data_IF_205575398096
#
_entry.id   IF_205575398096
#
_cell.length_a   1.000
_cell.length_b   1.000
_cell.length_c   1.000
_cell.angle_alpha   90.00
_cell.angle_beta   90.00
_cell.angle_gamma   90.00
#
_symmetry.space_group_name_H-M   'P 1'
#
loop_
_entity.id
_entity.type
_entity.pdbx_description
1 polymer ?
#
# COMPACT_ATOMS: atom_id res chain seq x y z
N UNK A 1 -11.86 19.60 12.87
CA UNK A 1 -11.14 18.26 12.42
C UNK A 1 -12.52 17.63 12.38
N UNK A 2 -12.79 16.67 11.29
CA UNK A 2 -13.81 15.96 11.48
C UNK A 2 -13.73 14.46 12.02
N UNK A 3 -14.47 13.74 12.54
CA UNK A 3 -14.19 12.59 13.79
C UNK A 3 -14.78 11.40 12.70
N UNK A 4 -13.81 10.19 12.34
CA UNK A 4 -13.88 8.94 12.47
C UNK A 4 -14.53 8.36 13.19
N UNK A 5 -16.10 7.69 13.25
CA UNK A 5 -16.28 6.84 14.24
C UNK A 5 -17.46 5.58 13.05
N UNK A 6 -17.82 4.70 14.69
CA UNK A 6 -18.87 3.64 13.78
C UNK A 6 -20.32 3.77 13.22
N UNK A 7 -20.88 5.11 13.27
CA UNK A 7 -21.94 5.64 12.50
C UNK A 7 -21.78 6.22 11.16
N UNK A 8 -20.11 6.63 10.98
CA UNK A 8 -19.72 7.40 9.78
C UNK A 8 -19.08 6.36 9.08
N UNK A 9 -18.66 5.61 9.33
CA UNK A 9 -17.34 4.96 8.69
C UNK A 9 -17.68 2.98 8.86
N UNK A 10 -17.46 3.00 7.88
CA UNK A 10 -17.49 1.26 7.74
C UNK A 10 -15.63 0.75 7.24
N UNK A 11 -15.52 -0.71 7.70
CA UNK A 11 -14.30 -1.29 7.42
C UNK A 11 -14.31 -2.13 5.67
N UNK A 12 -13.45 -1.16 5.05
CA UNK A 12 -13.84 -2.21 3.58
C UNK A 12 -12.03 -2.87 3.20
N UNK A 13 -12.02 -4.21 3.00
CA UNK A 13 -10.88 -4.71 2.70
C UNK A 13 -10.65 -4.32 1.72
N UNK A 14 -9.32 -4.31 1.22
CA UNK A 14 -8.10 -4.37 0.21
C UNK A 14 -7.31 -5.19 0.28
N UNK A 15 -6.67 -6.14 -0.29
CA UNK A 15 -5.95 -6.72 -0.16
C UNK A 15 -5.49 -6.87 1.12
N UNK A 16 -4.74 -7.33 1.53
CA UNK A 16 -4.60 -7.93 3.55
C UNK A 16 -4.66 -6.97 4.24
N UNK A 17 -5.19 -5.97 4.16
CA UNK A 17 -6.06 -4.31 4.72
C UNK A 17 -6.71 -4.33 5.30
N UNK A 18 -7.58 -4.05 6.38
CA UNK A 18 -9.15 -3.13 6.19
C UNK A 18 -8.94 -1.20 6.43
N UNK A 19 -9.60 -0.84 5.40
CA UNK A 19 -9.58 0.95 5.83
C UNK A 19 -11.05 1.02 6.26
N UNK A 20 -10.46 2.18 7.38
CA UNK A 20 -12.59 2.94 7.44
C UNK A 20 -12.63 3.70 6.08
N UNK A 21 -13.67 3.44 5.52
CA UNK A 21 -14.28 4.40 4.06
C UNK A 21 -15.65 4.98 4.53
N UNK A 22 -16.32 5.90 4.22
CA UNK A 22 -16.89 6.63 4.22
C UNK A 22 -18.62 5.87 4.37
N UNK A 23 -19.36 5.95 5.63
CA UNK A 23 -20.30 5.05 5.50
C UNK A 23 -21.78 5.81 5.10
N UNK A 24 -22.45 5.63 3.57
CA UNK A 24 -23.44 6.51 3.33
C UNK A 24 -24.78 6.28 4.09
N UNK A 25 -25.40 7.25 4.46
CA UNK A 25 -26.83 6.65 4.73
C UNK A 25 -27.73 6.44 4.11
N UNK A 26 -27.35 5.88 2.78
CA UNK A 26 -28.39 5.22 1.54
C UNK A 26 -27.40 4.79 0.75
N UNK A 27 -28.62 3.87 -0.11
CA UNK A 27 -27.76 3.20 -1.23
C UNK A 27 -26.58 2.88 -1.59
N UNK A 28 -25.65 2.61 -0.19
CA UNK A 28 -23.75 2.08 0.06
C UNK A 28 -23.05 2.58 -0.71
N UNK A 29 -21.51 2.42 -1.23
CA UNK A 29 -20.67 2.90 -1.90
C UNK A 29 -20.39 1.65 -2.99
N UNK A 30 -20.17 2.31 -3.76
CA UNK A 30 -19.74 0.89 -5.03
C UNK A 30 -18.47 0.34 -5.15
N UNK A 31 -18.06 -0.66 -4.33
CA UNK A 31 -16.81 -1.50 -3.85
C UNK A 31 -15.35 -1.32 -4.98
N UNK A 32 -15.63 -1.51 -6.23
CA UNK A 32 -14.71 -1.54 -7.25
C UNK A 32 -14.32 0.19 -7.63
N UNK A 33 -15.17 1.05 -6.88
CA UNK A 33 -14.85 2.51 -7.23
C UNK A 33 -13.85 2.84 -5.63
N UNK A 34 -14.02 2.34 -4.78
CA UNK A 34 -12.95 2.56 -3.64
C UNK A 34 -12.10 1.77 -3.97
N UNK A 35 -12.05 0.59 -4.67
CA UNK A 35 -10.53 0.01 -4.92
C UNK A 35 -9.96 0.36 -5.64
N UNK A 36 -10.11 1.27 -6.65
CA UNK A 36 -9.15 2.32 -7.58
C UNK A 36 -8.85 3.40 -7.02
N UNK A 37 -10.00 4.67 -5.92
CA UNK A 37 -9.32 4.86 -5.01
C UNK A 37 -8.09 4.48 -4.40
N UNK A 38 -8.17 3.35 -3.38
CA UNK A 38 -7.08 3.09 -2.88
C UNK A 38 -6.06 2.96 -3.29
N UNK A 39 -5.85 1.59 -4.88
CA UNK A 39 -5.14 1.74 -6.02
C UNK A 39 -4.36 3.22 -5.98
N UNK A 40 -5.01 4.26 -6.32
CA UNK A 40 -5.04 5.48 -6.83
C UNK A 40 -3.74 5.97 -5.76
N UNK A 41 -4.48 5.91 -4.74
CA UNK A 41 -3.59 6.01 -3.22
C UNK A 41 -1.90 5.68 -3.04
N UNK A 42 -2.09 3.88 -3.56
CA UNK A 42 -0.99 3.14 -3.46
C UNK A 42 0.09 3.83 -4.62
N UNK A 43 -0.79 4.05 -6.30
CA UNK A 43 0.23 4.54 -7.07
C UNK A 43 0.65 5.85 -6.87
N UNK A 44 0.42 6.74 -5.96
CA UNK A 44 1.06 8.01 -5.73
C UNK A 44 1.97 7.99 -4.79
N UNK A 45 1.95 7.01 -3.87
CA UNK A 45 2.53 6.86 -3.07
C UNK A 45 3.94 5.56 -2.79
N UNK A 46 3.88 5.45 -4.20
CA UNK A 46 4.86 4.44 -4.63
C UNK A 46 5.92 5.12 -5.27
N UNK A 47 5.86 6.29 -5.65
CA UNK A 47 6.42 7.44 -6.62
C UNK A 47 7.05 8.29 -4.98
N UNK A 48 6.49 8.84 -4.01
CA UNK A 48 6.90 9.68 -2.81
C UNK A 48 6.54 9.41 -1.69
N UNK A 49 6.88 9.21 -1.09
CA UNK A 49 7.36 8.89 0.56
C UNK A 49 6.42 9.59 1.42
N UNK A 50 5.41 10.86 0.54
CA UNK A 50 4.68 12.20 1.25
C UNK A 50 3.90 11.84 0.09
N UNK A 51 2.61 11.64 0.25
CA UNK A 51 1.58 12.55 -0.58
C UNK A 51 0.20 13.47 -0.04
N UNK A 52 0.29 14.65 -0.68
CA UNK A 52 -0.91 15.33 -0.25
C UNK A 52 -1.57 15.16 -1.12
N UNK A 53 -3.18 15.12 -0.51
CA UNK A 53 -4.18 14.64 -0.89
C UNK A 53 -4.90 16.28 -0.99
N UNK A 54 -5.43 17.27 -1.81
CA UNK A 54 -6.21 18.39 -1.94
C UNK A 54 -7.82 17.75 -2.16
N UNK A 55 -8.72 18.59 -1.83
CA UNK A 55 -10.16 18.53 -2.24
C UNK A 55 -10.72 19.90 -2.10
N UNK A 56 -11.58 20.15 -3.55
CA UNK A 56 -12.17 21.31 -3.86
C UNK A 56 -13.72 20.37 -4.76
N UNK A 57 -14.54 21.58 -4.23
CA UNK A 57 -16.12 21.48 -5.03
C UNK A 57 -16.42 22.20 -5.96
N UNK A 58 -16.38 21.63 -7.19
CA UNK A 58 -16.75 22.80 -8.00
C UNK A 58 -17.97 22.61 -8.73
N UNK A 59 -18.80 23.59 -8.98
CA UNK A 59 -20.24 23.97 -9.53
C UNK A 59 -19.99 24.71 -10.51
N UNK A 60 -20.46 24.22 -12.00
CA UNK A 60 -20.21 24.88 -13.28
C UNK A 60 -21.89 25.85 -13.52
N UNK A 61 -21.69 26.40 -14.41
CA UNK A 61 -23.06 27.65 -14.33
C UNK A 61 -23.82 27.16 -14.66
N UNK A 62 -23.83 26.30 -15.74
CA UNK A 62 -25.12 25.33 -16.30
C UNK A 62 -24.57 24.29 -16.71
N UNK A 63 -25.83 23.39 -16.59
CA UNK A 63 -25.78 22.14 -16.93
C UNK A 63 -25.24 21.31 -18.17
N UNK A 64 -24.87 20.21 -17.90
CA UNK A 64 -23.72 19.49 -19.57
C UNK A 64 -24.44 18.42 -19.01
N UNK A 65 -24.93 17.31 -20.22
CA UNK A 65 -25.10 15.81 -20.64
C UNK A 65 -23.56 15.17 -20.51
N UNK A 66 -22.45 16.04 -20.48
CA UNK A 66 -21.13 15.40 -21.34
C UNK A 66 -20.39 15.78 -19.97
N UNK A 67 -19.24 14.98 -20.13
CA UNK A 67 -18.08 15.47 -18.92
C UNK A 67 -17.03 16.35 -19.26
N UNK A 68 -17.38 17.21 -20.74
CA UNK A 68 -16.02 17.71 -21.98
C UNK A 68 -15.36 18.40 -20.86
N UNK A 69 -16.04 19.79 -20.68
CA UNK A 69 -15.68 20.95 -19.81
C UNK A 69 -14.88 20.61 -18.95
N UNK A 70 -15.25 19.73 -17.55
CA UNK A 70 -14.32 19.21 -16.55
C UNK A 70 -13.08 18.24 -16.81
N UNK A 71 -13.24 17.74 -17.94
CA UNK A 71 -12.25 16.61 -18.34
C UNK A 71 -11.08 17.76 -19.17
N UNK A 72 -11.48 18.80 -19.76
CA UNK A 72 -10.25 19.68 -20.39
C UNK A 72 -9.98 20.49 -19.07
N UNK A 73 -10.41 20.88 -18.45
CA UNK A 73 -9.90 21.61 -16.63
C UNK A 73 -8.65 20.69 -16.21
N UNK A 74 -9.47 19.61 -16.14
CA UNK A 74 -8.99 18.52 -15.23
C UNK A 74 -7.38 18.24 -15.76
N UNK A 75 -7.09 17.84 -17.02
CA UNK A 75 -6.14 17.57 -17.54
C UNK A 75 -5.17 19.08 -18.17
N UNK A 76 -6.05 20.15 -18.19
CA UNK A 76 -5.18 21.87 -17.93
C UNK A 76 -4.54 21.42 -16.52
N UNK A 77 -5.28 21.19 -15.87
CA UNK A 77 -4.44 21.63 -14.27
C UNK A 77 -3.64 20.87 -13.98
N UNK A 78 -3.75 19.30 -14.31
CA UNK A 78 -2.95 17.98 -13.95
C UNK A 78 -0.98 18.53 -15.09
N UNK A 79 -1.47 18.92 -16.13
CA UNK A 79 -0.03 19.62 -17.06
C UNK A 79 0.52 20.63 -16.41
N UNK A 80 -0.19 21.53 -15.88
CA UNK A 80 -0.03 22.38 -15.60
C UNK A 80 0.90 22.54 -14.33
N UNK A 81 0.02 22.23 -13.10
CA UNK A 81 1.03 21.65 -11.73
C UNK A 81 1.91 20.91 -12.15
N UNK A 82 2.13 19.77 -13.07
CA UNK A 82 3.09 18.86 -12.93
C UNK A 82 4.32 19.59 -13.63
N UNK A 83 4.11 20.30 -14.20
CA UNK A 83 5.45 21.19 -14.65
C UNK A 83 5.67 22.18 -14.02
N UNK A 84 4.38 22.77 -12.80
CA UNK A 84 5.09 23.72 -11.98
C UNK A 84 5.87 23.56 -10.29
N UNK A 85 5.35 21.98 -10.23
CA UNK A 85 5.70 21.27 -9.16
C UNK A 85 7.08 20.22 -9.30
N UNK A 86 7.14 20.46 -10.67
CA UNK A 86 7.86 18.79 -10.94
C UNK A 86 7.89 17.60 -10.15
N UNK A 87 6.33 17.29 -10.56
CA UNK A 87 6.10 16.12 -9.55
C UNK A 87 4.62 15.86 -10.51
N UNK A 88 4.58 14.05 -10.33
CA UNK A 88 3.23 13.38 -10.74
C UNK A 88 1.79 13.84 -10.46
N UNK A 89 0.64 14.17 -10.85
CA UNK A 89 0.05 14.91 -10.37
C UNK A 89 -1.60 13.89 -11.01
N UNK A 90 -2.29 13.53 -9.87
CA UNK A 90 -3.13 12.67 -9.91
C UNK A 90 -4.80 13.03 -9.43
N UNK A 91 -5.61 12.95 -10.59
CA UNK A 91 -6.78 13.25 -10.08
C UNK A 91 -7.48 12.12 -10.06
N UNK A 92 -8.98 12.66 -8.75
CA UNK A 92 -9.96 12.07 -8.91
C UNK A 92 -11.30 12.80 -8.71
N UNK A 93 -12.23 12.96 -9.68
CA UNK A 93 -13.37 13.68 -10.00
C UNK A 93 -14.64 12.66 -9.48
N UNK A 94 -15.22 12.85 -9.03
CA UNK A 94 -17.00 12.89 -8.98
C UNK A 94 -17.73 13.73 -9.32
N UNK A 95 -18.52 12.92 -10.00
CA UNK A 95 -19.67 13.89 -10.97
C UNK A 95 -21.21 13.15 -10.07
N UNK A 96 -21.47 14.62 -9.52
CA UNK A 96 -22.89 14.19 -8.51
C UNK A 96 -24.13 15.07 -9.32
N UNK A 97 -25.22 14.67 -9.15
CA UNK A 97 -26.28 15.73 -9.04
C UNK A 97 -27.63 14.86 -7.97
N UNK A 98 -27.77 15.64 -7.21
CA UNK A 98 -28.21 15.60 -5.93
C UNK A 98 -30.25 15.96 -6.37
N UNK A 99 -30.59 17.40 -5.56
CA UNK A 99 -31.28 18.03 -5.85
C UNK A 99 -31.31 19.57 -6.38
N UNK A 100 -30.03 19.67 -6.93
CA UNK A 100 -29.38 20.61 -8.12
C UNK A 100 -29.61 20.72 -9.20
N UNK A 101 -30.34 21.66 -9.92
CA UNK A 101 -31.06 21.67 -11.60
C UNK A 101 -29.42 21.37 -11.98
N UNK A 102 -27.74 21.11 -11.80
CA UNK A 102 -26.83 21.69 -12.18
C UNK A 102 -25.67 20.52 -11.39
N UNK A 103 -25.70 19.79 -12.07
CA UNK A 103 -23.98 19.12 -11.65
C UNK A 103 -22.87 19.49 -10.07
N UNK A 104 -22.67 19.35 -9.53
CA UNK A 104 -21.27 19.66 -9.06
C UNK A 104 -20.04 18.24 -9.12
N UNK A 105 -19.02 19.19 -9.07
CA UNK A 105 -18.23 17.65 -9.31
C UNK A 105 -17.46 17.93 -7.91
N UNK A 106 -16.92 17.04 -7.30
CA UNK A 106 -16.18 16.30 -6.42
C UNK A 106 -14.65 16.52 -6.60
N UNK A 107 -13.52 17.52 -6.45
CA UNK A 107 -12.19 17.03 -7.39
C UNK A 107 -11.74 16.78 -6.02
N UNK A 108 -10.68 16.09 -6.07
CA UNK A 108 -9.42 15.64 -5.26
C UNK A 108 -8.04 15.60 -6.03
N UNK A 109 -7.03 16.08 -5.86
CA UNK A 109 -5.82 16.23 -6.62
C UNK A 109 -4.85 15.33 -5.44
N UNK A 110 -3.67 15.25 -6.12
CA UNK A 110 -2.53 14.03 -5.36
C UNK A 110 -1.62 14.78 -5.70
N UNK A 111 -0.40 15.10 -5.56
CA UNK A 111 0.61 15.71 -5.73
C UNK A 111 2.06 15.07 -4.62
N UNK A 112 3.18 15.69 -4.68
CA UNK A 112 4.47 15.32 -3.86
C UNK A 112 4.17 16.48 -2.93
N UNK A 113 3.98 15.67 -1.34
CA UNK A 113 4.11 16.73 -0.60
C UNK A 113 5.38 17.04 0.19
N UNK A 114 6.47 16.90 -0.68
CA UNK A 114 7.83 17.22 -0.49
C UNK A 114 7.83 18.37 -1.23
N UNK A 115 7.06 19.17 -2.08
CA UNK A 115 6.92 20.04 -3.08
C UNK A 115 5.84 21.16 -2.71
N UNK A 116 4.62 20.60 -1.50
CA UNK A 116 3.68 21.40 -1.43
C UNK A 116 3.54 21.13 -0.05
N UNK A 117 4.07 22.29 0.69
CA UNK A 117 3.82 21.77 2.46
C UNK A 117 2.57 22.70 2.74
N UNK A 118 2.24 23.74 2.10
CA UNK A 118 0.43 24.66 2.12
C UNK A 118 -0.39 24.45 0.84
N UNK A 119 -1.54 23.56 0.62
CA UNK A 119 -1.97 23.36 -0.29
C UNK A 119 -2.72 25.24 -0.65
N UNK A 120 -2.99 26.11 0.52
CA UNK A 120 -4.07 27.29 0.47
C UNK A 120 -3.46 27.89 -1.12
N UNK A 121 -1.82 27.97 -1.62
CA UNK A 121 -1.74 28.61 -2.91
C UNK A 121 -2.46 27.94 -3.81
N UNK A 122 -2.17 26.45 -3.84
CA UNK A 122 -2.67 25.26 -5.11
C UNK A 122 -4.20 25.60 -5.39
N UNK A 123 -4.54 25.14 -4.13
CA UNK A 123 -6.40 25.54 -3.75
C UNK A 123 -7.19 26.81 -4.50
N UNK A 124 -6.38 27.74 -4.35
CA UNK A 124 -7.01 29.20 -4.44
C UNK A 124 -6.56 29.74 -6.03
N UNK A 125 -5.09 28.85 -6.59
CA UNK A 125 -5.50 28.86 -7.93
C UNK A 125 -6.23 28.43 -8.55
N UNK A 126 -6.23 26.99 -7.90
CA UNK A 126 -7.21 26.18 -9.08
C UNK A 126 -8.70 26.44 -8.83
N UNK A 127 -9.35 27.35 -7.49
CA UNK A 127 -10.50 28.18 -7.67
C UNK A 127 -10.50 29.42 -8.69
N UNK A 128 -9.47 29.83 -8.33
CA UNK A 128 -10.00 31.56 -9.61
C UNK A 128 -9.59 31.12 -10.96
N UNK A 129 -8.97 29.82 -11.29
CA UNK A 129 -8.74 29.47 -12.80
C UNK A 129 -10.34 28.31 -12.87
N UNK A 130 -10.93 28.10 -11.79
CA UNK A 130 -12.52 27.58 -12.48
C UNK A 130 -13.31 28.78 -12.39
N UNK A 131 -13.68 29.70 -11.59
CA UNK A 131 -14.46 30.93 -11.41
C UNK A 131 -14.14 31.59 -13.14
N UNK A 132 -12.98 31.60 -13.61
CA UNK A 132 -12.40 31.84 -14.87
C UNK A 132 -13.28 31.71 -16.08
N UNK A 133 -13.90 30.10 -16.06
CA UNK A 133 -14.63 29.40 -16.35
C UNK A 133 -16.11 29.70 -16.54
N UNK A 134 -16.57 30.88 -15.62
CA UNK A 134 -17.72 31.03 -15.11
C UNK A 134 -18.60 30.13 -14.20
N UNK A 135 -18.04 29.22 -13.85
CA UNK A 135 -17.96 28.35 -12.65
C UNK A 135 -18.20 28.94 -11.20
N UNK A 136 -18.51 28.51 -10.11
CA UNK A 136 -18.14 28.41 -9.32
C UNK A 136 -17.24 27.54 -8.25
N UNK A 137 -16.73 27.76 -7.31
CA UNK A 137 -15.91 26.77 -6.97
C UNK A 137 -15.53 26.86 -4.97
N UNK A 138 -16.02 25.55 -3.91
CA UNK A 138 -15.76 26.19 -3.02
C UNK A 138 -14.77 24.88 -2.04
N UNK A 139 -14.47 25.05 -1.13
CA UNK A 139 -13.29 24.52 -0.08
C UNK A 139 -14.75 23.69 0.77
N UNK A 140 -13.79 22.63 0.78
CA UNK A 140 -14.61 21.65 2.53
C UNK A 140 -13.51 22.11 3.70
N UNK A 141 -14.46 21.63 4.88
CA UNK A 141 -13.40 22.35 5.77
C UNK A 141 -12.33 21.14 5.84
N UNK A 142 -10.90 21.94 6.51
CA UNK A 142 -9.65 21.13 6.26
C UNK A 142 -9.11 20.51 5.25
N UNK A 143 -9.49 21.22 3.68
CA UNK A 143 -9.61 21.05 2.54
C UNK A 143 -8.09 20.24 1.97
N UNK A 144 -7.14 19.37 2.84
CA UNK A 144 -6.31 18.51 2.67
C UNK A 144 -6.16 17.49 3.67
N UNK A 145 -5.50 16.45 3.09
CA UNK A 145 -4.79 15.06 3.98
C UNK A 145 -3.05 15.26 3.62
N UNK A 146 -2.42 14.69 4.47
CA UNK A 146 -1.08 14.03 3.98
C UNK A 146 -1.01 12.49 4.65
N UNK A 147 -0.87 11.73 3.22
CA UNK A 147 -0.26 10.56 3.31
C UNK A 147 1.34 10.46 3.22
N UNK A 148 1.92 9.46 4.23
CA UNK A 148 2.96 9.12 4.30
C UNK A 148 3.48 7.53 3.97
N UNK A 149 4.04 6.60 2.88
CA UNK A 149 4.64 5.84 2.96
C UNK A 149 5.30 4.60 3.85
N UNK A 150 4.45 3.99 4.20
CA UNK A 150 4.76 3.14 5.33
C UNK A 150 4.02 3.51 5.95
N UNK A 151 2.79 4.18 6.20
CA UNK A 151 2.46 4.65 8.03
C UNK A 151 0.83 4.69 7.66
N UNK A 152 0.29 3.54 7.76
CA UNK A 152 -0.97 2.83 7.51
C UNK A 152 -1.65 4.31 7.93
N UNK A 153 -1.46 4.58 9.16
CA UNK A 153 -2.60 5.12 10.47
C UNK A 153 -3.08 6.93 9.66
N UNK A 154 -1.38 7.13 8.57
CA UNK A 154 -1.75 8.76 8.19
C UNK A 154 -2.66 8.82 6.78
N UNK A 155 -3.24 7.57 6.43
CA UNK A 155 -4.24 7.12 4.87
C UNK A 155 -5.52 7.50 5.64
N UNK A 156 -5.76 7.03 6.99
CA UNK A 156 -7.43 7.11 6.99
C UNK A 156 -7.70 8.31 7.14
N UNK A 157 -7.63 9.43 7.14
CA UNK A 157 -8.43 10.47 7.07
C UNK A 157 -8.71 11.00 5.40
N UNK A 158 -7.32 10.17 4.59
CA UNK A 158 -7.59 10.34 2.68
C UNK A 158 -8.69 9.69 2.43
N UNK A 159 -8.24 8.50 2.99
CA UNK A 159 -9.14 7.22 2.36
C UNK A 159 -10.82 7.48 2.52
N UNK A 160 -10.91 7.59 3.90
CA UNK A 160 -12.30 8.09 4.39
C UNK A 160 -13.13 9.34 3.40
N UNK A 161 -12.50 10.29 3.10
CA UNK A 161 -12.47 11.41 2.41
C UNK A 161 -12.88 10.89 0.74
N UNK A 162 -11.65 10.50 0.39
CA UNK A 162 -12.01 10.19 -0.99
C UNK A 162 -13.11 9.00 -1.19
N UNK A 163 -13.66 7.72 -0.39
CA UNK A 163 -14.36 7.25 -0.76
C UNK A 163 -15.40 7.90 -0.71
N UNK A 164 -15.70 8.87 0.12
CA UNK A 164 -17.19 9.61 -0.13
C UNK A 164 -17.59 9.80 -2.05
N UNK A 165 -16.76 9.54 -2.63
CA UNK A 165 -16.34 9.98 -4.28
C UNK A 165 -16.95 8.70 -4.69
N UNK A 166 -17.05 7.38 -4.27
CA UNK A 166 -17.81 5.99 -4.56
C UNK A 166 -19.13 5.83 -3.92
N UNK A 167 -19.88 7.09 -3.21
CA UNK A 167 -20.93 7.25 -2.75
C UNK A 167 -21.75 6.89 -4.21
N UNK A 168 -22.94 6.02 -4.20
CA UNK A 168 -24.13 6.01 -5.33
C UNK A 168 -24.90 6.82 -5.32
N UNK A 169 -25.40 6.92 -3.66
CA UNK A 169 -26.13 8.07 -3.83
C UNK A 169 -25.74 9.52 -3.99
N UNK A 170 -27.01 9.91 -4.88
CA UNK A 170 -26.66 11.27 -5.66
C UNK A 170 -25.76 11.21 -7.12
N UNK A 171 -25.56 10.18 -7.38
CA UNK A 171 -24.57 9.76 -8.70
C UNK A 171 -26.12 10.04 -9.70
N UNK A 172 -25.77 10.37 -10.92
CA UNK A 172 -26.78 10.20 -12.29
C UNK A 172 -27.24 8.94 -12.93
N UNK A 173 -27.70 8.86 -13.31
CA UNK A 173 -27.99 7.06 -14.22
C UNK A 173 -28.51 7.27 -15.08
N UNK A 174 -27.90 7.04 -16.34
CA UNK A 174 -28.82 6.32 -17.58
C UNK A 174 -28.39 7.78 -18.42
N UNK A 175 -26.67 8.73 -18.43
CA UNK A 175 -25.95 9.68 -18.81
C UNK A 175 -25.44 9.53 -19.83
N UNK A 176 -24.50 9.97 -20.78
CA UNK A 176 -23.70 9.76 -21.52
C UNK A 176 -22.46 10.42 -20.61
N UNK A 177 -22.61 11.08 -19.45
CA UNK A 177 -21.61 11.15 -18.63
C UNK A 177 -21.11 10.48 -17.72
N UNK A 178 -19.85 10.39 -17.34
CA UNK A 178 -19.47 8.80 -16.29
C UNK A 178 -19.46 9.84 -14.64
N UNK A 179 -19.93 9.01 -14.04
CA UNK A 179 -19.81 9.56 -12.38
C UNK A 179 -18.63 9.64 -12.28
N UNK A 180 -17.84 9.10 -12.44
CA UNK A 180 -16.44 9.35 -11.98
C UNK A 180 -15.81 9.03 -12.95
N UNK A 181 -14.32 10.26 -12.89
CA UNK A 181 -13.33 10.60 -13.54
C UNK A 181 -12.37 10.42 -12.75
N UNK A 182 -10.63 10.45 -13.30
CA UNK A 182 -9.53 9.95 -13.01
C UNK A 182 -8.23 9.78 -14.32
N UNK A 183 -7.49 10.33 -14.06
CA UNK A 183 -6.08 10.15 -15.10
C UNK A 183 -5.48 8.89 -14.39
N UNK A 184 -4.82 8.25 -15.26
CA UNK A 184 -4.50 6.81 -15.05
C UNK A 184 -2.37 7.30 -14.58
N UNK A 185 -1.92 6.85 -13.39
CA UNK A 185 -0.93 7.03 -12.66
C UNK A 185 0.16 5.66 -12.61
N UNK A 186 0.67 5.43 -13.40
CA UNK A 186 1.22 3.84 -13.33
C UNK A 186 2.07 4.04 -12.14
N UNK A 187 2.10 3.00 -11.39
CA UNK A 187 3.33 2.64 -9.86
C UNK A 187 4.50 2.95 -10.71
N UNK A 188 5.48 3.18 -9.58
CA UNK A 188 6.70 3.04 -9.67
C UNK A 188 7.52 2.21 -10.37
N UNK A 189 8.69 1.89 -11.47
CA UNK A 189 9.21 0.77 -11.91
C UNK A 189 9.87 0.08 -10.33
N UNK A 190 10.50 0.83 -9.34
CA UNK A 190 10.65 -0.22 -7.57
C UNK A 190 9.08 -0.74 -7.57
N UNK A 191 8.20 -0.01 -7.49
CA UNK A 191 6.84 -0.61 -6.81
C UNK A 191 6.76 -2.45 -7.21
N UNK A 192 6.31 -2.92 -6.43
CA UNK A 192 6.37 -4.45 -5.68
C UNK A 192 5.04 -4.87 -4.98
N UNK A 193 4.00 -4.91 -6.11
CA UNK A 193 2.41 -4.80 -5.47
C UNK A 193 2.33 -6.01 -4.86
N UNK A 194 3.34 -7.07 -4.74
CA UNK A 194 2.94 -7.94 -3.50
C UNK A 194 4.01 -7.85 -2.50
N UNK A 195 4.94 -6.59 -2.30
CA UNK A 195 5.27 -6.25 -1.33
C UNK A 195 4.32 -5.33 -0.84
N UNK A 196 3.99 -5.50 0.46
CA UNK A 196 2.83 -5.05 1.45
C UNK A 196 3.66 -3.67 2.01
N UNK A 197 4.18 -3.14 1.48
CA UNK A 197 5.45 -1.51 1.55
C UNK A 197 4.97 -0.48 2.05
N UNK A 198 3.70 0.00 1.51
CA UNK A 198 3.28 1.12 1.45
C UNK A 198 2.20 1.03 3.03
N UNK A 199 1.50 0.01 3.50
CA UNK A 199 0.37 -0.14 4.31
C UNK A 199 0.64 -0.37 5.63
N UNK A 200 2.15 -0.70 5.89
CA UNK A 200 2.64 -0.95 7.36
C UNK A 200 2.28 -0.07 8.48
N UNK A 201 1.87 -0.71 9.73
CA UNK A 201 1.94 0.10 10.81
C UNK A 201 3.68 0.07 11.27
N UNK A 202 3.58 1.52 11.23
CA UNK A 202 5.44 2.22 11.92
C UNK A 202 5.62 1.12 13.32
N UNK A 203 4.27 1.15 13.98
CA UNK A 203 4.68 0.25 15.18
C UNK A 203 4.63 -1.01 15.25
N UNK A 204 4.04 -1.87 14.81
CA UNK A 204 4.09 -3.14 14.61
C UNK A 204 5.40 -3.48 13.68
N UNK A 205 5.35 -2.57 12.76
CA UNK A 205 7.16 -2.57 11.95
C UNK A 205 7.70 -2.63 12.89
N UNK A 206 8.26 -1.76 13.82
CA UNK A 206 9.27 -1.13 14.74
C UNK A 206 8.97 -3.10 15.46
N UNK A 207 7.89 -3.16 16.33
CA UNK A 207 7.98 -4.89 16.96
C UNK A 207 8.44 -5.69 16.28
N UNK A 208 7.71 -5.87 15.00
CA UNK A 208 8.45 -7.07 14.38
C UNK A 208 9.87 -7.17 13.97
N UNK A 209 10.29 -6.15 13.76
CA UNK A 209 12.18 -5.90 13.32
C UNK A 209 12.64 -6.13 14.69
N UNK A 210 12.26 -5.66 16.39
CA UNK A 210 12.54 -5.62 17.38
C UNK A 210 13.33 -6.98 17.52
N UNK A 211 11.86 -8.07 17.28
CA UNK A 211 11.58 -9.21 17.41
C UNK A 211 12.61 -9.98 16.47
N UNK A 212 13.10 -10.02 15.26
CA UNK A 212 13.81 -10.36 14.41
C UNK A 212 14.82 -10.02 14.56
N UNK A 213 15.55 -8.77 15.17
CA UNK A 213 16.70 -8.98 15.70
C UNK A 213 17.07 -9.39 16.81
N UNK A 214 16.10 -9.43 17.38
CA UNK A 214 16.07 -10.88 19.05
C UNK A 214 17.01 -12.01 18.88
N UNK A 215 16.14 -12.91 17.97
CA UNK A 215 15.70 -13.64 17.27
C UNK A 215 17.40 -14.14 16.29
N UNK A 216 17.79 -13.28 15.85
CA UNK A 216 19.23 -13.38 14.98
C UNK A 216 20.54 -13.29 16.02
N UNK A 217 20.06 -12.36 17.04
CA UNK A 217 21.14 -12.37 18.93
C UNK A 217 20.91 -13.81 18.83
N UNK A 218 19.46 -13.89 19.45
CA UNK A 218 19.33 -15.47 19.84
C UNK A 218 20.38 -16.71 19.19
N UNK A 219 20.16 -16.90 18.00
CA UNK A 219 20.27 -17.47 17.08
C UNK A 219 22.08 -17.45 16.70
N UNK A 220 22.60 -15.97 16.84
CA UNK A 220 24.15 -16.24 16.87
C UNK A 220 24.87 -16.90 17.91
N UNK A 221 23.99 -16.51 19.21
CA UNK A 221 24.25 -16.69 20.72
C UNK A 221 24.48 -18.24 20.86
N UNK A 222 23.42 -18.70 20.38
CA UNK A 222 23.28 -20.82 20.30
C UNK A 222 24.64 -20.99 19.56
N UNK A 223 24.47 -20.57 18.30
CA UNK A 223 25.72 -20.66 17.21
C UNK A 223 27.14 -21.07 17.78
N UNK A 224 27.46 -19.77 18.45
CA UNK A 224 28.18 -19.59 19.51
C UNK A 224 28.71 -20.02 20.77
N UNK A 225 27.67 -20.71 21.26
CA UNK A 225 27.47 -21.55 22.29
C UNK A 225 28.22 -22.90 21.64
N UNK A 226 27.26 -23.38 20.91
CA UNK A 226 27.46 -24.63 19.87
C UNK A 226 28.83 -24.51 19.80
N UNK A 227 29.36 -23.71 19.12
CA UNK A 227 31.26 -23.61 18.55
C UNK A 227 32.07 -23.98 19.97
N UNK A 228 31.43 -23.33 21.28
CA UNK A 228 32.27 -23.52 22.62
C UNK A 228 32.02 -25.01 23.24
N UNK A 229 31.08 -25.69 23.41
CA UNK A 229 31.40 -26.78 23.34
C UNK A 229 31.95 -27.57 22.66
N UNK A 230 33.12 -28.07 23.14
CA UNK A 230 33.84 -28.86 22.27
C UNK A 230 33.13 -30.29 22.93
N UNK A 231 32.99 -31.07 21.87
CA UNK A 231 32.27 -32.59 22.57
C UNK A 231 33.39 -33.34 22.83
N UNK A 232 33.07 -33.94 24.52
CA UNK A 232 34.14 -34.85 24.60
C UNK A 232 34.67 -35.71 23.35
N UNK A 233 33.87 -35.99 22.36
CA UNK A 233 34.23 -36.92 21.29
C UNK A 233 34.33 -36.02 19.98
N UNK A 234 34.72 -34.77 19.95
CA UNK A 234 35.10 -34.09 18.94
C UNK A 234 35.30 -35.25 17.79
N UNK A 235 35.90 -35.50 18.10
CA UNK A 235 37.17 -36.80 17.11
C UNK A 235 35.87 -37.93 16.27
N UNK A 236 35.06 -38.16 17.15
CA UNK A 236 33.99 -39.14 16.35
C UNK A 236 33.21 -38.56 15.87
N UNK A 237 32.39 -37.23 15.89
CA UNK A 237 31.41 -36.48 14.64
C UNK A 237 32.39 -35.65 13.27
N UNK A 238 33.78 -35.77 13.47
CA UNK A 238 34.08 -35.41 12.42
C UNK A 238 34.57 -36.59 11.54
N UNK A 239 34.22 -37.90 11.50
CA UNK A 239 34.77 -38.73 10.89
C UNK A 239 33.45 -39.23 10.47
N UNK A 240 33.74 -39.78 9.10
CA UNK A 240 32.71 -40.59 8.51
C UNK A 240 32.28 -42.19 9.26
N UNK A 241 30.70 -42.63 8.84
CA UNK A 241 30.14 -43.29 9.97
C UNK A 241 30.58 -44.88 9.61
N UNK A 242 31.41 -44.85 8.61
CA UNK A 242 32.87 -46.22 8.12
C UNK A 242 33.67 -45.55 9.02
N UNK A 243 34.29 -45.01 9.41
CA UNK A 243 35.33 -45.12 9.91
C UNK A 243 34.86 -44.70 11.70
N UNK A 244 33.88 -44.19 12.37
CA UNK A 244 33.46 -44.28 13.52
C UNK A 244 32.88 -46.03 13.59
N UNK A 245 32.57 -46.83 13.02
CA UNK A 245 32.18 -47.95 12.76
C UNK A 245 33.31 -48.62 13.51
N UNK A 246 34.72 -48.36 12.09
CA UNK A 246 35.27 -49.30 11.71
C UNK A 246 36.16 -49.09 13.45
N UNK A 247 36.52 -47.84 13.92
CA UNK A 247 36.62 -47.98 14.93
C UNK A 247 36.61 -48.47 16.83
N UNK A 248 34.77 -48.79 16.83
CA UNK A 248 34.48 -48.68 17.57
C UNK A 248 33.97 -50.61 17.57
N UNK A 249 34.89 -51.60 16.49
CA UNK A 249 34.79 -52.26 16.25
C UNK A 249 36.43 -52.77 16.62
N UNK A 250 37.36 -52.41 15.88
CA UNK A 250 38.92 -52.19 17.01
C UNK A 250 39.02 -52.11 18.41
N UNK A 251 38.23 -51.27 18.79
CA UNK A 251 38.46 -51.27 20.32
C UNK A 251 37.95 -52.07 21.33
N UNK A 252 36.73 -52.86 20.46
CA UNK A 252 36.11 -53.97 21.66
C UNK A 252 37.10 -55.14 21.50
N UNK A 253 37.24 -55.44 22.86
CA UNK A 253 38.14 -57.04 22.87
C UNK A 253 36.84 -57.82 22.35
N UNK A 254 37.33 -58.86 21.41
CA UNK A 254 36.57 -59.52 21.13
C UNK A 254 35.36 -59.54 20.03
N UNK A 255 35.47 -60.68 19.11
CA UNK A 255 34.17 -61.37 18.47
C UNK A 255 34.15 -60.48 16.95
N UNK A 256 34.34 -59.09 16.54
CA UNK A 256 33.77 -58.80 15.64
C UNK A 256 34.42 -58.08 14.20
N UNK A 257 35.89 -58.53 14.30
CA UNK A 257 36.91 -58.30 13.22
C UNK A 257 36.85 -58.80 11.99
N UNK A 258 36.40 -59.70 11.86
CA UNK A 258 35.81 -59.99 10.36
C UNK A 258 34.85 -59.50 9.61
N UNK A 259 33.88 -58.27 10.43
CA UNK A 259 32.87 -57.16 9.74
C UNK A 259 33.62 -56.15 9.12
N UNK A 260 34.82 -56.21 9.27
CA UNK A 260 35.72 -54.72 8.82
C UNK A 260 36.58 -55.16 6.81
N UNK A 261 36.40 -56.43 6.74
CA UNK A 261 37.19 -56.71 5.66
C UNK A 261 36.24 -56.53 4.86
N UNK A 262 35.18 -56.96 4.41
CA UNK A 262 33.83 -56.62 3.31
C UNK A 262 33.68 -54.86 3.10
N UNK A 263 33.91 -53.66 4.18
CA UNK A 263 33.89 -52.56 4.25
C UNK A 263 34.87 -51.61 3.49
N UNK A 264 36.33 -52.45 2.71
CA UNK A 264 37.26 -51.64 2.66
C UNK A 264 37.49 -52.16 0.78
N UNK A 265 36.97 -53.50 0.69
CA UNK A 265 37.05 -53.78 -0.50
C UNK A 265 35.67 -53.14 -1.70
N UNK A 266 35.01 -52.23 -1.43
CA UNK A 266 34.42 -51.96 -2.51
C UNK A 266 33.26 -52.74 -3.29
N UNK A 267 33.12 -53.97 -2.67
CA UNK A 267 32.47 -54.79 -3.02
C UNK A 267 30.86 -55.01 -2.74
N UNK A 268 29.76 -54.61 -4.00
CA UNK A 268 28.43 -54.79 -4.17
C UNK A 268 28.09 -56.20 -3.10
N UNK A 269 27.55 -56.26 -2.57
CA UNK A 269 26.79 -57.16 -2.03
C UNK A 269 25.49 -57.90 -3.27
N UNK A 270 25.81 -58.98 -3.45
CA UNK A 270 24.93 -59.41 -4.47
C UNK A 270 23.89 -59.91 -3.31
N UNK A 271 22.73 -59.80 -3.20
CA UNK A 271 21.70 -60.38 -2.30
C UNK A 271 20.96 -61.29 -3.52
N UNK A 272 21.01 -62.72 -3.15
CA UNK A 272 19.91 -63.67 -3.69
C UNK A 272 18.87 -62.98 -4.06
#
# INVERSE_FOLDING_TARGET
>A
MFCINKHNSILMMYKDHAYHVYKPKSQGLKPQLVEKIISSCEGMLSHYSKVMVTRIDLHPKQYSADNNLINQFLKQQASALSQQYKCKVQYLCARERHHSEIQHYHVALMLSGHKINYPHKLLSQLKSQWERTGGTASLVDNPFNIMCRGNKPSLKHAIYRLSYFAKTVTKEIGIKARSFLSNKIQPAASFDDTKDTLLVDPFITAQINQCRVKAQHAESTIREAVKSIKPAFAWFTERSHTQQLKESILTRTSSLHHLVDPLCSGSHLRTP
#
